data_IF_662209530959
#
_entry.id   IF_662209530959
#
_cell.length_a   1.000
_cell.length_b   1.000
_cell.length_c   1.000
_cell.angle_alpha   90.00
_cell.angle_beta   90.00
_cell.angle_gamma   90.00
#
_symmetry.space_group_name_H-M   'P 1'
#
loop_
_entity.id
_entity.type
_entity.pdbx_description
1 polymer ?
#
# COMPACT_ATOMS: atom_id res chain seq x y z
N UNK A 1 -0.52 -15.70 -5.40
CA UNK A 1 -0.86 -14.81 -6.60
C UNK A 1 -0.39 -13.59 -5.59
N UNK A 2 0.29 -12.64 -6.87
CA UNK A 2 0.60 -11.63 -6.01
C UNK A 2 -0.44 -10.25 -5.67
N UNK A 3 -0.36 -9.64 -4.60
CA UNK A 3 -1.61 -8.43 -4.33
C UNK A 3 -1.45 -7.54 -5.61
N UNK A 4 -0.42 -7.45 -6.16
CA UNK A 4 -0.30 -6.44 -7.48
C UNK A 4 -1.41 -6.60 -8.76
N UNK A 5 -2.17 -8.25 -8.60
CA UNK A 5 -3.05 -8.74 -9.52
C UNK A 5 -3.92 -8.22 -9.08
N UNK A 6 -4.67 -8.60 -7.70
CA UNK A 6 -5.59 -8.44 -7.16
C UNK A 6 -5.67 -6.82 -6.99
N UNK A 7 -4.48 -5.98 -7.20
CA UNK A 7 -5.36 -4.39 -6.84
C UNK A 7 -5.79 -4.48 -8.26
N UNK A 8 -5.02 -4.58 -9.39
CA UNK A 8 -5.36 -4.56 -10.47
C UNK A 8 -7.21 -4.99 -11.02
N UNK A 9 -7.54 -5.91 -10.73
CA UNK A 9 -8.82 -6.30 -10.93
C UNK A 9 -9.85 -5.85 -9.65
N UNK A 10 -9.13 -5.11 -8.88
CA UNK A 10 -9.76 -4.28 -8.14
C UNK A 10 -10.59 -2.94 -8.47
N UNK A 11 -9.21 -2.58 -9.70
CA UNK A 11 -8.93 -0.96 -10.11
C UNK A 11 -10.16 -0.98 -11.17
N UNK A 12 -11.05 -0.04 -11.41
CA UNK A 12 -12.05 -0.48 -12.73
C UNK A 12 -11.58 0.25 -13.71
N UNK A 13 -10.54 -0.66 -14.57
CA UNK A 13 -10.04 0.16 -15.37
C UNK A 13 -10.73 0.74 -16.68
N UNK A 14 -12.05 -0.12 -16.89
CA UNK A 14 -12.81 0.24 -18.20
C UNK A 14 -12.97 1.89 -17.40
N UNK A 15 -13.63 2.08 -16.55
CA UNK A 15 -14.09 3.32 -16.23
C UNK A 15 -13.27 4.06 -16.21
N UNK A 16 -11.90 4.13 -15.88
CA UNK A 16 -10.91 5.13 -15.77
C UNK A 16 -10.90 5.41 -17.50
N UNK A 17 -10.68 4.38 -18.34
CA UNK A 17 -10.76 4.46 -19.66
C UNK A 17 -11.40 5.20 -19.99
N UNK A 18 -13.09 5.00 -20.04
CA UNK A 18 -14.05 6.15 -20.41
C UNK A 18 -13.61 7.32 -19.40
N UNK A 19 -13.22 7.47 -18.77
CA UNK A 19 -13.00 9.02 -17.80
C UNK A 19 -11.68 9.50 -18.40
N UNK A 20 -10.54 8.79 -18.97
CA UNK A 20 -9.46 9.59 -19.58
C UNK A 20 -10.09 9.56 -21.02
N UNK A 21 -10.86 9.23 -21.51
CA UNK A 21 -11.39 9.18 -23.33
C UNK A 21 -10.62 8.44 -24.02
N UNK A 22 -9.86 7.05 -23.62
CA UNK A 22 -9.00 6.64 -24.21
C UNK A 22 -9.21 4.74 -24.39
N UNK A 23 -8.55 3.83 -25.11
CA UNK A 23 -8.60 2.73 -24.73
C UNK A 23 -8.41 2.02 -23.62
N UNK A 24 -9.14 0.78 -23.16
CA UNK A 24 -8.72 0.14 -22.29
C UNK A 24 -7.25 -0.16 -22.24
N UNK A 25 -6.20 -0.67 -23.03
CA UNK A 25 -5.30 -1.02 -22.69
C UNK A 25 -4.22 0.08 -22.49
N UNK A 26 -4.37 1.36 -23.19
CA UNK A 26 -3.66 2.06 -22.85
C UNK A 26 -3.68 2.96 -21.41
N UNK A 27 -5.07 2.32 -21.23
CA UNK A 27 -5.48 2.97 -19.89
C UNK A 27 -5.02 1.74 -18.48
N UNK A 28 -4.79 0.67 -18.93
CA UNK A 28 -4.14 -0.67 -18.66
C UNK A 28 -2.77 -0.02 -18.35
N UNK A 29 -1.91 0.06 -19.42
CA UNK A 29 -0.66 0.35 -19.65
C UNK A 29 0.05 1.67 -18.35
N UNK A 30 -0.75 2.90 -18.31
CA UNK A 30 -0.81 3.84 -17.95
C UNK A 30 -1.13 3.20 -15.85
N UNK A 31 -1.82 2.38 -15.68
CA UNK A 31 -1.91 2.43 -14.47
C UNK A 31 -1.08 1.74 -14.06
N UNK A 32 -0.80 0.34 -15.05
CA UNK A 32 0.54 -0.49 -14.23
C UNK A 32 1.97 0.35 -14.12
N UNK A 33 1.97 1.24 -15.04
CA UNK A 33 3.34 2.10 -15.12
C UNK A 33 3.06 2.98 -13.61
N UNK A 34 2.14 3.92 -13.44
CA UNK A 34 1.88 4.70 -12.44
C UNK A 34 1.63 4.20 -10.97
N UNK A 35 1.05 2.77 -10.82
CA UNK A 35 1.11 1.74 -9.83
C UNK A 35 2.62 1.86 -8.79
N UNK A 36 3.82 1.51 -9.65
CA UNK A 36 4.84 1.22 -8.95
C UNK A 36 5.16 2.73 -7.86
N UNK A 37 5.19 4.08 -9.00
CA UNK A 37 5.70 5.00 -8.75
C UNK A 37 4.55 5.83 -7.69
N UNK A 38 3.60 5.90 -7.57
CA UNK A 38 2.46 5.96 -7.04
C UNK A 38 2.94 5.38 -5.66
N UNK A 39 3.30 3.97 -5.28
CA UNK A 39 3.53 3.49 -4.21
C UNK A 39 4.84 4.14 -3.52
N UNK A 40 6.27 4.19 -4.57
CA UNK A 40 7.37 4.51 -3.85
C UNK A 40 7.28 5.92 -3.61
N UNK A 41 6.08 6.92 -4.55
CA UNK A 41 6.03 7.97 -3.71
C UNK A 41 5.55 8.21 -2.51
N UNK A 42 4.11 7.47 -2.33
CA UNK A 42 3.60 7.10 -0.57
C UNK A 42 4.30 6.72 0.46
N UNK A 43 5.35 6.21 0.30
CA UNK A 43 6.08 5.26 0.72
C UNK A 43 7.54 6.43 1.75
N UNK A 44 7.80 7.64 0.38
CA UNK A 44 8.71 8.39 0.61
C UNK A 44 8.20 9.58 1.40
N UNK A 45 7.22 9.87 1.09
CA UNK A 45 6.04 10.78 1.68
C UNK A 45 6.10 10.01 3.16
N UNK A 46 5.66 9.11 3.19
CA UNK A 46 5.24 8.22 4.57
C UNK A 46 6.81 8.10 5.58
N UNK A 47 7.66 8.78 4.83
CA UNK A 47 8.97 8.56 5.93
C UNK A 47 9.37 9.68 6.55
N UNK A 48 8.62 10.88 6.18
CA UNK A 48 8.38 11.83 6.32
C UNK A 48 7.47 12.24 7.52
N UNK A 49 7.75 13.12 9.00
CA UNK A 49 6.65 13.20 9.58
C UNK A 49 5.25 13.66 9.94
N UNK A 50 5.46 14.96 8.37
CA UNK A 50 4.06 16.11 7.65
C UNK A 50 3.62 14.72 7.19
N UNK A 51 4.40 14.29 5.77
CA UNK A 51 3.37 13.27 4.98
C UNK A 51 2.75 12.45 5.66
N UNK A 52 3.69 11.59 6.40
CA UNK A 52 2.97 10.32 7.48
C UNK A 52 1.89 11.10 7.90
N UNK A 53 1.37 11.99 8.71
CA UNK A 53 0.70 13.04 8.92
C UNK A 53 -0.81 13.17 7.55
N UNK A 54 -0.33 13.81 6.77
CA UNK A 54 -1.10 14.25 5.49
C UNK A 54 -1.79 12.96 4.88
N UNK A 55 -1.16 11.79 5.27
CA UNK A 55 -1.04 10.68 4.52
C UNK A 55 -2.55 9.84 5.41
N UNK A 56 -2.19 9.86 6.98
CA UNK A 56 -2.70 9.46 7.82
C UNK A 56 -4.56 10.31 7.98
N UNK A 57 -4.32 11.67 7.62
CA UNK A 57 -5.82 12.25 7.62
C UNK A 57 -6.10 11.93 6.11
N UNK A 58 -5.69 11.42 5.18
CA UNK A 58 -6.37 11.25 3.58
C UNK A 58 -6.91 9.86 3.35
N UNK A 59 -5.83 8.66 4.60
CA UNK A 59 -6.32 7.64 5.09
C UNK A 59 -8.04 7.65 5.58
N UNK A 60 -8.30 8.59 6.43
CA UNK A 60 -9.48 8.35 7.14
C UNK A 60 -10.55 9.17 6.59
N UNK A 61 -10.11 10.05 5.65
CA UNK A 61 -11.08 10.52 4.37
C UNK A 61 -11.57 9.63 3.33
N UNK A 62 -10.68 8.46 3.17
CA UNK A 62 -10.89 8.10 2.00
C UNK A 62 -10.28 6.46 1.94
N UNK A 63 -10.24 5.61 3.10
CA UNK A 63 -10.34 4.79 3.22
C UNK A 63 -11.57 3.90 3.48
N UNK A 64 -12.99 4.73 3.46
CA UNK A 64 -14.17 4.37 3.35
C UNK A 64 -14.15 4.14 1.14
N UNK A 65 -13.86 4.25 0.34
CA UNK A 65 -14.01 3.93 -1.39
C UNK A 65 -13.82 3.16 -1.14
N UNK A 66 -13.31 1.71 -0.68
CA UNK A 66 -13.38 0.55 -0.90
C UNK A 66 -14.60 -0.14 -0.21
N UNK A 67 -15.79 -0.47 -0.93
CA UNK A 67 -16.91 -0.78 -0.31
C UNK A 67 -17.07 -2.22 0.00
N UNK A 68 -17.46 -2.98 0.81
CA UNK A 68 -18.00 -4.42 0.65
C UNK A 68 -16.39 -5.30 -0.37
N UNK A 69 -17.13 -5.88 -1.20
CA UNK A 69 -15.97 -7.51 -1.32
C UNK A 69 -14.27 -6.53 -2.22
N UNK A 70 -14.34 -4.89 -2.35
CA UNK A 70 -13.40 -4.78 -2.72
C UNK A 70 -13.74 -4.02 -3.95
N UNK A 71 -14.16 -3.84 -4.39
CA UNK A 71 -14.82 -2.88 -5.57
C UNK A 71 -14.29 -1.68 -5.20
N UNK A 72 -13.92 -0.67 -5.98
CA UNK A 72 -13.62 0.82 -5.85
C UNK A 72 -14.94 1.67 -6.55
N UNK A 73 -15.51 2.53 -5.88
CA UNK A 73 -16.67 3.25 -6.62
C UNK A 73 -16.20 4.75 -7.10
N UNK A 74 -15.66 4.62 -8.40
CA UNK A 74 -15.42 5.86 -9.06
C UNK A 74 -16.07 7.30 -8.88
N UNK A 75 -17.32 7.08 -8.76
CA UNK A 75 -18.20 7.89 -8.30
C UNK A 75 -18.10 8.39 -6.83
N UNK A 76 -17.44 8.29 -6.24
CA UNK A 76 -16.89 8.01 -5.18
C UNK A 76 -15.70 8.86 -5.03
N UNK A 77 -15.22 8.94 -5.66
CA UNK A 77 -13.32 9.19 -6.24
C UNK A 77 -14.00 10.60 -6.05
N UNK A 78 -13.01 11.72 -5.31
CA UNK A 78 -12.94 13.19 -5.80
C UNK A 78 -11.84 13.52 -6.08
N UNK A 79 -11.70 13.90 -7.55
CA UNK A 79 -10.70 14.18 -8.59
C UNK A 79 -9.90 15.11 -7.76
N UNK A 80 -10.43 16.46 -6.92
CA UNK A 80 -9.76 17.63 -6.32
C UNK A 80 -9.19 16.76 -5.45
N UNK A 81 -9.90 15.82 -4.33
CA UNK A 81 -9.12 15.19 -3.23
C UNK A 81 -7.91 14.76 -3.65
N UNK A 82 -7.74 14.01 -5.09
CA UNK A 82 -7.01 13.22 -5.35
C UNK A 82 -5.65 14.44 -5.98
N UNK A 83 -6.20 15.11 -6.61
CA UNK A 83 -4.75 15.88 -6.64
C UNK A 83 -4.24 16.57 -5.59
N UNK A 84 -4.93 16.82 -4.24
CA UNK A 84 -3.92 17.23 -3.21
C UNK A 84 -3.55 15.83 -2.75
N UNK A 85 -3.55 14.29 -2.77
CA UNK A 85 -2.95 13.40 -2.58
C UNK A 85 -1.65 13.67 -3.09
N UNK A 86 -1.98 13.91 -4.15
CA UNK A 86 -1.00 13.43 -5.79
C UNK A 86 0.16 14.74 -5.45
N UNK A 87 -0.41 15.73 -5.01
CA UNK A 87 0.79 17.36 -4.54
C UNK A 87 1.40 16.65 -2.72
N UNK A 88 0.64 15.95 -2.41
CA UNK A 88 1.24 15.71 -0.81
C UNK A 88 2.39 14.88 -1.19
N UNK A 89 2.18 13.78 -2.06
CA UNK A 89 2.76 12.73 -1.98
C UNK A 89 4.04 12.58 -3.09
N UNK A 90 4.04 13.64 -4.27
CA UNK A 90 5.27 13.88 -5.01
C UNK A 90 5.90 15.55 -4.99
N UNK A 91 4.78 16.29 -4.43
CA UNK A 91 5.25 18.07 -4.14
C UNK A 91 6.02 18.01 -5.44
N UNK A 92 6.92 18.52 -5.63
CA UNK A 92 7.74 19.12 -6.28
C UNK A 92 8.51 18.37 -7.42
N UNK A 93 8.36 16.89 -7.22
CA UNK A 93 8.70 15.68 -8.27
C UNK A 93 7.41 15.67 -9.27
N UNK A 94 6.13 16.02 -8.87
CA UNK A 94 4.95 15.61 -9.85
C UNK A 94 5.36 15.45 -11.26
N UNK A 95 5.79 16.82 -11.11
CA UNK A 95 6.30 17.52 -13.15
C UNK A 95 7.22 16.41 -13.69
N UNK A 96 8.26 15.75 -13.43
CA UNK A 96 9.18 14.63 -12.85
C UNK A 96 8.14 13.39 -13.16
N UNK A 97 7.48 13.16 -12.13
CA UNK A 97 6.83 11.92 -12.41
C UNK A 97 6.18 11.79 -13.45
N UNK A 98 5.15 13.06 -14.05
CA UNK A 98 4.55 13.05 -14.90
C UNK A 98 4.86 12.61 -16.60
N UNK A 99 5.78 13.21 -16.39
CA UNK A 99 6.98 13.27 -17.47
C UNK A 99 7.64 12.15 -17.51
N UNK A 100 7.99 11.34 -16.65
CA UNK A 100 8.42 9.90 -16.97
C UNK A 100 7.85 8.80 -17.12
N UNK A 101 6.49 9.18 -17.01
CA UNK A 101 5.93 8.29 -16.71
C UNK A 101 4.65 8.19 -18.61
N UNK A 102 4.71 9.74 -18.73
CA UNK A 102 4.12 10.31 -20.09
C UNK A 102 5.41 9.76 -21.49
N UNK A 103 6.65 9.82 -20.73
CA UNK A 103 7.89 9.05 -21.65
C UNK A 103 7.35 7.34 -21.69
N UNK A 104 6.52 6.69 -21.10
CA UNK A 104 6.51 5.38 -21.22
C UNK A 104 5.73 5.45 -22.35
N UNK A 105 6.01 4.47 -23.48
CA UNK A 105 5.48 4.23 -24.59
C UNK A 105 4.20 3.69 -24.06
N UNK A 106 2.70 3.69 -24.75
CA UNK A 106 1.07 3.28 -24.42
C UNK A 106 0.65 3.45 -23.38
N UNK A 107 1.53 4.96 -22.34
CA UNK A 107 0.59 5.62 -21.33
C UNK A 107 -0.41 6.77 -21.86
N UNK A 108 -0.19 7.01 -23.35
CA UNK A 108 -1.08 7.77 -23.51
C UNK A 108 -0.53 9.28 -23.50
N UNK A 109 0.96 9.62 -23.18
CA UNK A 109 1.58 11.12 -22.83
C UNK A 109 1.30 11.57 -21.34
N UNK A 110 1.94 12.82 -20.98
CA UNK A 110 1.81 13.31 -20.15
C UNK A 110 0.86 14.02 -19.54
N UNK A 111 -0.10 14.22 -20.14
CA UNK A 111 -1.95 14.75 -19.76
C UNK A 111 -2.70 13.62 -19.90
N UNK A 112 -2.45 12.42 -19.89
CA UNK A 112 -3.46 11.49 -19.94
C UNK A 112 -2.81 10.89 -18.35
N UNK A 113 -1.33 11.06 -17.90
CA UNK A 113 -0.79 10.56 -16.73
C UNK A 113 -1.24 11.86 -15.16
N UNK A 114 -1.21 13.23 -16.29
CA UNK A 114 -1.55 14.15 -14.85
C UNK A 114 -2.78 14.20 -15.10
N UNK A 115 -4.29 13.57 -15.59
CA UNK A 115 -5.27 13.23 -15.19
C UNK A 115 -5.39 11.93 -14.39
N UNK A 116 -4.81 11.25 -14.84
CA UNK A 116 -4.95 9.82 -14.30
C UNK A 116 -3.94 9.87 -12.80
N UNK A 117 -3.80 10.38 -12.37
CA UNK A 117 -2.61 10.36 -10.92
C UNK A 117 -3.65 10.48 -9.70
N UNK A 118 -4.40 11.79 -10.43
CA UNK A 118 -5.23 12.13 -9.02
C UNK A 118 -6.90 11.20 -8.80
N UNK A 119 -7.07 10.56 -10.02
CA UNK A 119 -7.59 9.64 -9.91
C UNK A 119 -7.41 7.63 -9.14
N UNK A 120 -5.99 7.64 -9.49
CA UNK A 120 -5.41 6.50 -9.04
C UNK A 120 -5.10 6.61 -7.67
N UNK A 121 -4.46 7.83 -7.24
CA UNK A 121 -4.10 8.19 -5.95
C UNK A 121 -5.47 7.27 -4.52
N UNK A 122 -6.23 8.32 -4.43
CA UNK A 122 -7.24 8.22 -3.41
C UNK A 122 -7.45 6.59 -3.74
N UNK A 123 -7.82 5.67 -4.72
CA UNK A 123 -8.17 4.21 -5.05
C UNK A 123 -7.11 3.46 -4.33
N UNK A 124 -5.61 3.96 -4.20
CA UNK A 124 -4.13 2.82 -3.96
C UNK A 124 -4.31 3.39 -2.46
N UNK A 125 -4.74 4.78 -1.74
CA UNK A 125 -4.91 4.71 -0.64
C UNK A 125 -5.86 4.10 0.16
N UNK A 126 -7.14 4.16 -0.92
CA UNK A 126 -7.84 3.13 -0.19
C UNK A 126 -7.55 1.60 -0.53
N UNK A 127 -6.86 1.23 -1.22
CA UNK A 127 -6.54 -0.38 -0.79
C UNK A 127 -5.55 -0.51 -0.06
N UNK A 128 -4.85 0.04 0.51
CA UNK A 128 -3.61 0.40 1.28
C UNK A 128 -4.56 0.59 3.14
N UNK A 129 -4.99 1.69 2.81
CA UNK A 129 -5.97 1.90 4.19
C UNK A 129 -6.43 0.02 4.71
N UNK A 130 -7.49 -0.24 3.51
CA UNK A 130 -8.09 -1.86 4.01
C UNK A 130 -7.00 -2.75 4.31
N UNK A 131 -5.84 -3.09 3.47
CA UNK A 131 -4.76 -3.90 3.44
C UNK A 131 -4.06 -3.58 5.23
N UNK A 132 -4.23 -2.38 5.78
CA UNK A 132 -3.70 -1.81 6.81
C UNK A 132 -4.37 -2.48 8.41
N UNK A 133 -5.59 -1.61 7.62
CA UNK A 133 -7.10 -2.05 8.87
C UNK A 133 -7.37 -3.84 8.96
N UNK A 134 -6.47 -4.66 8.26
CA UNK A 134 -7.19 -6.13 7.70
C UNK A 134 -8.26 -6.05 7.04
N UNK A 135 -7.99 -7.00 5.75
CA UNK A 135 -9.11 -7.50 4.73
C UNK A 135 -9.60 -8.30 5.12
N UNK A 136 -10.56 -8.11 5.53
CA UNK A 136 -11.79 -9.28 6.13
C UNK A 136 -12.42 -9.58 7.15
N UNK A 137 -12.93 -8.49 7.86
CA UNK A 137 -14.20 -9.07 8.45
C UNK A 137 -14.88 -7.78 8.10
N UNK A 138 -16.28 -8.33 7.68
CA UNK A 138 -17.62 -7.80 7.46
C UNK A 138 -17.64 -5.79 8.06
N UNK A 139 -17.82 -5.15 7.38
CA UNK A 139 -18.59 -3.84 7.83
C UNK A 139 -19.93 -4.36 8.53
N UNK A 140 -20.64 -4.39 9.95
CA UNK A 140 -21.90 -4.03 10.11
C UNK A 140 -22.52 -2.86 9.71
N UNK A 141 -23.09 -2.38 9.37
CA UNK A 141 -23.44 -0.70 9.35
C UNK A 141 -23.55 0.15 10.15
N UNK A 142 -23.64 1.51 10.31
CA UNK A 142 -23.05 2.41 11.38
C UNK A 142 -23.67 2.38 12.12
N UNK A 143 -23.21 2.09 13.30
CA UNK A 143 -23.41 2.22 14.99
C UNK A 143 -23.03 3.86 14.98
N UNK A 144 -24.17 4.62 15.49
CA UNK A 144 -23.23 6.28 16.34
C UNK A 144 -23.02 6.04 17.73
N UNK A 145 -21.53 6.75 16.89
CA UNK A 145 -21.13 7.09 17.86
C UNK A 145 -20.75 6.76 19.91
N UNK A 146 -19.50 6.53 19.84
CA UNK A 146 -19.29 6.80 21.46
C UNK A 146 -17.86 6.57 21.05
N UNK A 147 -16.94 7.82 20.78
CA UNK A 147 -16.06 8.47 21.62
C UNK A 147 -15.20 7.89 22.73
N UNK A 148 -14.40 7.17 22.47
CA UNK A 148 -13.30 6.71 23.51
C UNK A 148 -11.56 7.30 23.01
N UNK A 149 -11.38 7.93 23.56
CA UNK A 149 -10.46 8.81 23.54
C UNK A 149 -8.93 8.05 23.84
N UNK A 150 -8.03 7.95 23.08
CA UNK A 150 -6.77 7.51 23.40
C UNK A 150 -6.09 6.12 23.48
N UNK A 151 -5.79 5.59 22.27
CA UNK A 151 -5.24 4.12 21.43
C UNK A 151 -4.07 5.04 20.45
N UNK A 152 -3.12 5.17 20.85
CA UNK A 152 -2.75 5.89 19.18
C UNK A 152 -1.41 4.42 18.58
N UNK A 153 -1.36 4.53 17.12
CA UNK A 153 -0.49 3.59 16.36
C UNK A 153 0.34 3.17 17.04
N UNK A 154 1.07 3.74 18.23
CA UNK A 154 2.48 3.60 18.95
C UNK A 154 2.24 1.89 19.45
N UNK A 155 0.68 2.06 20.47
CA UNK A 155 -0.09 0.94 20.88
C UNK A 155 0.07 -0.27 19.72
N UNK A 156 -0.35 -0.34 18.75
CA UNK A 156 -0.78 -1.16 17.88
C UNK A 156 0.54 -1.98 17.02
N UNK A 157 1.41 -0.70 16.85
CA UNK A 157 2.69 -0.80 16.47
C UNK A 157 3.57 -1.36 17.48
N UNK A 158 3.89 -1.23 18.86
CA UNK A 158 4.19 -1.92 19.78
C UNK A 158 3.89 -3.19 20.72
N UNK A 159 2.38 -3.40 20.25
CA UNK A 159 1.77 -4.78 20.39
C UNK A 159 2.41 -6.16 19.10
N UNK A 160 2.65 -4.88 17.94
CA UNK A 160 2.93 -6.38 16.34
C UNK A 160 4.79 -6.24 16.62
N UNK A 161 5.59 -5.46 17.45
CA UNK A 161 6.79 -5.26 17.60
C UNK A 161 7.56 -6.24 19.09
N UNK A 162 6.52 -5.65 19.71
CA UNK A 162 6.76 -6.18 20.88
C UNK A 162 5.81 -7.70 21.36
N UNK A 163 4.92 -7.78 20.67
CA UNK A 163 3.63 -9.51 20.88
C UNK A 163 3.90 -10.52 20.71
N UNK A 164 5.03 -10.87 20.20
CA UNK A 164 5.71 -11.98 19.43
C UNK A 164 5.48 -13.23 20.47
N UNK A 165 5.05 -13.00 21.61
CA UNK A 165 4.68 -13.80 23.22
C UNK A 165 3.54 -14.16 23.37
N UNK A 166 3.02 -14.66 23.08
CA UNK A 166 1.64 -15.56 23.32
C UNK A 166 0.16 -15.26 22.60
N UNK A 167 -0.36 -17.04 21.99
CA UNK A 167 -1.42 -17.43 21.50
C UNK A 167 -1.38 -17.02 20.08
N UNK A 168 -1.71 -17.94 19.13
CA UNK A 168 -2.09 -18.73 19.24
C UNK A 168 -2.56 -19.55 17.73
N UNK A 169 -1.50 -19.97 17.13
CA UNK A 169 -2.29 -20.58 15.41
C UNK A 169 -1.46 -19.65 14.06
N UNK A 170 -1.02 -20.74 13.68
CA UNK A 170 -0.42 -20.36 12.06
C UNK A 170 1.54 -20.57 12.21
N UNK A 171 2.05 -19.75 13.20
CA UNK A 171 3.46 -19.55 13.54
C UNK A 171 4.00 -21.05 13.83
N UNK A 172 4.01 -21.88 14.26
CA UNK A 172 4.40 -22.90 15.09
C UNK A 172 5.26 -23.79 14.33
N UNK A 173 4.81 -24.63 13.21
CA UNK A 173 5.14 -25.65 12.16
C UNK A 173 6.42 -24.78 11.38
N UNK A 174 6.57 -23.47 10.96
CA UNK A 174 8.12 -22.93 10.66
C UNK A 174 8.91 -22.79 11.38
N UNK A 175 7.97 -22.44 12.86
CA UNK A 175 9.12 -21.92 13.65
C UNK A 175 10.17 -23.18 14.30
N UNK A 176 9.60 -24.18 14.40
CA UNK A 176 9.83 -25.33 15.19
C UNK A 176 11.09 -26.48 13.50
N UNK A 177 10.60 -25.55 12.15
CA UNK A 177 11.83 -26.65 11.59
C UNK A 177 13.09 -25.56 11.60
N UNK A 178 12.69 -24.59 11.85
CA UNK A 178 13.78 -23.57 11.41
C UNK A 178 15.02 -23.16 12.88
N UNK A 179 14.02 -23.61 14.18
CA UNK A 179 15.01 -23.60 15.45
C UNK A 179 15.71 -24.68 15.56
N UNK A 180 15.01 -25.92 14.86
CA UNK A 180 15.84 -27.15 14.95
C UNK A 180 17.11 -27.18 14.20
N UNK A 181 16.92 -26.43 13.08
CA UNK A 181 17.89 -26.02 12.28
C UNK A 181 19.34 -24.81 12.74
N UNK A 182 18.66 -23.41 13.51
CA UNK A 182 19.48 -22.57 13.80
C UNK A 182 20.32 -23.02 14.60
N UNK A 183 20.14 -23.76 15.52
CA UNK A 183 20.82 -24.47 17.18
C UNK A 183 21.84 -25.03 17.51
N UNK A 184 22.33 -25.84 16.11
CA UNK A 184 23.35 -26.30 16.46
C UNK A 184 24.81 -26.66 15.21
N UNK A 185 24.53 -25.77 14.28
CA UNK A 185 25.72 -26.33 12.91
C UNK A 185 26.92 -25.10 13.22
N UNK A 186 26.78 -23.93 13.38
CA UNK A 186 27.98 -23.21 13.26
C UNK A 186 28.95 -22.56 13.97
N UNK A 187 28.81 -23.49 15.20
CA UNK A 187 30.06 -23.22 16.45
C UNK A 187 30.92 -23.69 16.65
N UNK A 188 30.42 -25.45 15.98
CA UNK A 188 31.59 -26.34 15.45
C UNK A 188 32.70 -26.32 14.48
N UNK A 189 32.02 -25.92 13.33
CA UNK A 189 32.99 -25.66 12.27
C UNK A 189 34.28 -24.98 11.85
N UNK A 190 33.55 -23.35 12.93
CA UNK A 190 35.02 -22.72 13.49
C UNK A 190 36.08 -22.46 14.38
N UNK A 191 35.50 -23.78 15.45
CA UNK A 191 36.19 -24.18 16.49
C UNK A 191 37.71 -25.21 16.36
N UNK A 192 37.24 -25.98 14.94
CA UNK A 192 38.15 -27.05 14.88
C UNK A 192 39.13 -27.03 13.75
N UNK A 193 39.37 -25.64 13.25
CA UNK A 193 40.22 -25.17 11.79
C UNK A 193 41.72 -24.54 12.63
N UNK A 194 41.71 -24.07 14.08
CA UNK A 194 42.77 -22.81 13.92
C UNK A 194 43.17 -23.25 15.70
N UNK A 195 42.88 -24.56 16.41
CA UNK A 195 43.51 -25.17 17.61
C UNK A 195 43.71 -26.65 17.57
N UNK A 196 45.23 -26.90 16.82
CA UNK A 196 45.99 -28.14 16.76
C UNK A 196 47.02 -28.60 16.38
N UNK A 197 48.00 -27.84 17.48
CA UNK A 197 49.30 -27.61 17.45
C UNK A 197 49.79 -29.40 18.25
N UNK A 198 50.19 -30.30 18.07
CA UNK A 198 51.26 -31.15 18.49
C UNK A 198 51.24 -32.53 17.33
#
# INVERSE_FOLDING_TARGET
MTSFDDLLSQVPIAQIADQLGVDQATATNAVQAALPTLLGGLQANAAEPQGAASLLGALDSHGGLVEGEGAVDLQQVDVADGEKIVDNVFGDEKNTVISALGGTGGTGGNDLIGKLLPILAPIVLAYVAKQLTGGGAAAPAPAPQQQSSGGGLGDLLGGLIGGSSSSGGLGGVIGEALAKNAGGGLGSILGGILGGKR
#
